data_IF_394530094863
#
_entry.id   IF_394530094863
#
_cell.length_a   1.000
_cell.length_b   1.000
_cell.length_c   1.000
_cell.angle_alpha   90.00
_cell.angle_beta   90.00
_cell.angle_gamma   90.00
#
_symmetry.space_group_name_H-M   'P 1'
#
loop_
_entity.id
_entity.type
_entity.pdbx_description
1 polymer ?
#
# COMPACT_ATOMS: atom_id res chain seq x y z
N UNK A 1 -8.75 13.21 -0.53
CA UNK A 1 -8.05 12.53 -0.36
C UNK A 1 -7.24 12.86 -1.93
N UNK A 2 -5.45 12.68 -1.82
CA UNK A 2 -5.14 13.01 -3.14
C UNK A 2 -5.06 11.05 -3.61
N UNK A 3 -4.73 10.72 -4.97
CA UNK A 3 -4.51 10.58 -5.85
C UNK A 3 -3.37 10.41 -6.76
N UNK A 4 -2.28 9.56 -6.62
CA UNK A 4 -1.08 10.20 -7.74
C UNK A 4 -1.76 10.51 -9.55
N UNK A 5 -2.67 9.54 -9.62
CA UNK A 5 -3.95 9.48 -10.97
C UNK A 5 -5.06 8.85 -10.55
N UNK A 6 -5.78 8.86 -11.87
CA UNK A 6 -7.15 7.50 -11.72
C UNK A 6 -7.12 6.33 -12.03
N UNK A 7 -5.93 5.58 -11.77
CA UNK A 7 -5.47 4.04 -11.52
C UNK A 7 -5.65 4.09 -10.19
N UNK A 8 -4.65 4.57 -9.34
CA UNK A 8 -4.79 4.71 -7.75
C UNK A 8 -6.12 5.20 -7.50
N UNK A 9 -6.77 5.52 -7.85
CA UNK A 9 -8.07 6.19 -7.01
C UNK A 9 -9.10 4.65 -7.77
N UNK A 10 -8.88 4.32 -8.42
CA UNK A 10 -10.15 3.21 -9.31
C UNK A 10 -9.15 1.81 -8.37
N UNK A 11 -8.03 1.47 -8.09
CA UNK A 11 -7.44 0.53 -7.29
C UNK A 11 -8.07 0.54 -5.90
N UNK A 12 -7.58 2.11 -5.52
CA UNK A 12 -8.36 1.88 -4.03
C UNK A 12 -9.51 1.65 -3.58
N UNK A 13 -10.27 2.17 -4.22
CA UNK A 13 -11.79 1.84 -4.51
C UNK A 13 -12.45 0.31 -4.54
N UNK A 14 -11.97 -0.40 -5.44
CA UNK A 14 -11.60 -1.54 -5.51
C UNK A 14 -11.49 -2.65 -4.42
N UNK A 15 -10.51 -2.10 -3.83
CA UNK A 15 -9.76 -2.71 -2.58
C UNK A 15 -10.83 -2.85 -1.58
N UNK A 16 -10.99 -1.65 -1.29
CA UNK A 16 -12.53 -1.36 0.11
C UNK A 16 -13.22 -2.22 -0.25
N UNK A 17 -14.16 -2.35 -1.52
CA UNK A 17 -14.98 -3.38 -2.24
C UNK A 17 -15.05 -4.33 -1.90
N UNK A 18 -13.75 -5.05 -2.59
CA UNK A 18 -13.61 -6.58 -2.46
C UNK A 18 -13.65 -6.81 -0.78
N UNK A 19 -12.84 -6.19 -0.11
CA UNK A 19 -13.16 -6.28 1.61
C UNK A 19 -14.67 -6.04 2.30
N UNK A 20 -15.48 -5.30 1.55
CA UNK A 20 -16.49 -4.99 2.43
C UNK A 20 -16.44 -3.90 2.90
N UNK A 21 -15.56 -3.02 3.27
CA UNK A 21 -15.04 -2.15 4.18
C UNK A 21 -15.52 -0.45 3.82
N UNK A 22 -16.01 0.17 4.00
CA UNK A 22 -16.10 1.69 3.55
C UNK A 22 -14.46 2.48 4.17
N UNK A 23 -14.85 3.49 3.65
CA UNK A 23 -13.45 4.49 4.35
C UNK A 23 -13.79 5.25 5.75
N UNK A 24 -12.97 5.04 6.38
CA UNK A 24 -12.87 5.66 7.85
C UNK A 24 -13.40 4.27 8.93
N UNK A 25 -13.55 3.05 8.38
CA UNK A 25 -14.25 1.83 8.93
C UNK A 25 -12.57 1.48 9.89
N UNK A 26 -11.90 1.06 9.24
CA UNK A 26 -10.62 0.78 9.30
C UNK A 26 -8.90 0.71 8.97
N UNK A 27 -9.29 2.47 9.57
CA UNK A 27 -7.84 3.04 8.97
C UNK A 27 -6.44 2.55 8.57
N UNK A 28 -5.89 1.45 10.02
CA UNK A 28 -5.28 0.15 9.39
C UNK A 28 -5.09 -0.50 8.38
N UNK A 29 -6.35 -0.78 7.84
CA UNK A 29 -6.20 -1.43 6.88
C UNK A 29 -6.46 -0.77 5.67
N UNK A 30 -7.01 0.65 5.53
CA UNK A 30 -7.47 1.14 4.41
C UNK A 30 -6.06 2.01 3.99
N UNK A 31 -5.32 2.50 5.30
CA UNK A 31 -3.74 2.73 4.83
C UNK A 31 -2.78 1.85 3.78
N UNK A 32 -3.27 1.05 4.52
CA UNK A 32 -2.25 -0.12 3.82
C UNK A 32 -2.90 -0.69 2.22
N UNK A 33 -3.94 -0.52 2.39
CA UNK A 33 -5.06 -0.94 0.99
C UNK A 33 -4.57 0.60 -0.16
N UNK A 34 -4.33 2.07 0.61
CA UNK A 34 -4.37 2.89 0.04
C UNK A 34 -3.04 2.68 -0.84
N UNK A 35 -1.88 2.68 0.25
CA UNK A 35 -0.60 2.10 -0.86
C UNK A 35 -0.52 1.17 -1.44
N UNK A 36 -1.14 0.18 -1.72
CA UNK A 36 -1.62 -0.69 -2.32
C UNK A 36 -2.40 -0.47 -3.53
N UNK A 37 -2.67 0.29 -3.19
CA UNK A 37 -3.67 0.74 -4.90
C UNK A 37 -2.71 1.63 -5.23
N UNK A 38 -1.64 2.23 -5.33
CA UNK A 38 -0.45 3.14 -6.06
C UNK A 38 -0.01 2.46 -7.28
N UNK A 39 -0.25 2.15 -8.42
CA UNK A 39 -0.49 1.79 -9.62
C UNK A 39 1.03 0.48 -9.40
N UNK A 40 1.89 1.21 -9.57
CA UNK A 40 3.41 0.53 -9.84
C UNK A 40 3.35 -0.53 -8.27
N UNK A 41 3.05 -0.77 -7.54
CA UNK A 41 2.77 -1.45 -5.97
C UNK A 41 1.69 -2.57 -6.29
N UNK A 42 0.41 -1.90 -6.88
CA UNK A 42 -0.73 -2.76 -7.59
C UNK A 42 -0.74 -3.89 -8.37
N UNK A 43 0.49 -3.39 -9.35
CA UNK A 43 0.48 -4.70 -10.67
C UNK A 43 2.03 -5.83 -9.75
N UNK A 44 1.71 -5.55 -8.92
CA UNK A 44 2.85 -6.68 -7.88
C UNK A 44 1.67 -7.85 -7.32
N UNK A 45 0.52 -7.83 -7.75
CA UNK A 45 -0.39 -8.22 -7.08
C UNK A 45 -0.84 -9.23 -8.54
N UNK A 46 -1.23 -10.82 -8.54
CA UNK A 46 -2.04 -11.42 -9.26
C UNK A 46 -3.53 -11.86 -8.51
N UNK A 47 -4.08 -10.85 -8.60
CA UNK A 47 -5.38 -10.70 -7.91
C UNK A 47 -6.31 -11.88 -8.40
N UNK A 48 -6.03 -12.52 -9.47
CA UNK A 48 -6.56 -14.05 -9.04
C UNK A 48 -6.20 -15.08 -8.37
N UNK A 49 -4.94 -15.32 -7.54
CA UNK A 49 -3.94 -16.09 -6.77
C UNK A 49 -4.13 -15.52 -5.06
N UNK A 50 -3.59 -13.91 -5.41
CA UNK A 50 -3.21 -12.86 -4.18
C UNK A 50 -4.64 -13.71 -3.39
N UNK A 51 -4.47 -14.16 -1.79
CA UNK A 51 -5.67 -13.94 -0.72
C UNK A 51 -4.13 -13.75 0.52
N UNK A 52 -5.44 -13.36 1.11
CA UNK A 52 -4.28 -12.50 2.12
C UNK A 52 -5.74 -12.43 3.71
N UNK A 53 -5.53 -13.12 4.68
CA UNK A 53 -5.55 -12.62 5.62
C UNK A 53 -5.15 -11.32 6.72
N UNK A 54 -4.30 -10.80 6.57
CA UNK A 54 -3.49 -9.71 6.59
C UNK A 54 -3.11 -8.48 5.38
N UNK A 55 -2.13 -7.68 5.82
CA UNK A 55 -2.13 -6.21 5.33
C UNK A 55 -1.76 -7.25 3.63
N UNK A 56 -1.43 -6.62 2.22
CA UNK A 56 -1.14 -7.06 1.34
C UNK A 56 -0.05 -6.60 1.06
N UNK A 57 0.63 -5.30 1.67
CA UNK A 57 1.90 -4.58 1.65
C UNK A 57 2.48 -6.24 2.40
N UNK A 58 2.66 -6.98 3.74
CA UNK A 58 3.03 -7.73 3.88
C UNK A 58 3.77 -8.92 3.70
N UNK A 59 2.48 -9.68 2.61
CA UNK A 59 2.71 -10.48 1.61
C UNK A 59 3.71 -9.84 0.34
N UNK A 60 3.74 -8.73 -0.41
CA UNK A 60 5.12 -7.72 -0.54
C UNK A 60 6.53 -7.91 0.22
N UNK A 61 6.19 -8.28 1.66
CA UNK A 61 7.72 -8.07 2.25
C UNK A 61 8.08 -9.28 2.78
N UNK A 62 7.12 -10.34 2.63
CA UNK A 62 7.71 -12.17 2.78
C UNK A 62 8.92 -12.51 2.04
N UNK A 63 9.63 -13.29 3.13
CA UNK A 63 10.49 -13.89 2.44
C UNK A 63 10.22 -14.84 0.81
N UNK A 64 9.19 -15.22 0.41
CA UNK A 64 8.49 -16.13 -0.34
C UNK A 64 7.33 -15.27 -1.25
N UNK A 65 7.52 -14.31 -1.62
CA UNK A 65 6.25 -13.35 -1.90
C UNK A 65 5.22 -14.65 -3.58
N UNK A 66 6.04 -14.93 -3.82
CA UNK A 66 5.37 -15.15 -5.16
C UNK A 66 4.79 -16.53 -4.80
N UNK A 67 5.05 -17.13 -3.77
CA UNK A 67 4.26 -18.67 -3.14
C UNK A 67 2.82 -17.59 -2.72
N UNK A 68 2.69 -17.05 -2.40
CA UNK A 68 1.08 -15.47 -1.99
C UNK A 68 0.80 -15.04 -3.39
N UNK A 69 0.96 -15.65 -4.74
CA UNK A 69 0.70 -14.70 -6.01
C UNK A 69 0.95 -12.93 -5.97
N UNK A 70 1.84 -12.87 -5.53
CA UNK A 70 3.01 -11.43 -5.34
C UNK A 70 3.79 -11.39 -5.88
N UNK A 71 4.16 -10.95 -7.11
CA UNK A 71 5.64 -10.51 -7.48
C UNK A 71 6.15 -8.93 -7.31
N UNK A 72 7.72 -8.66 -6.60
CA UNK A 72 8.14 -7.91 -6.47
C UNK A 72 8.81 -7.19 -7.63
N UNK A 73 8.76 -7.67 -8.60
CA UNK A 73 9.28 -7.37 -10.22
C UNK A 73 9.16 -5.44 -10.16
N UNK A 74 7.94 -5.48 -10.23
CA UNK A 74 7.70 -4.17 -10.37
C UNK A 74 7.92 -3.50 -9.00
N UNK A 75 8.54 -3.45 -8.44
CA UNK A 75 9.01 -2.77 -7.24
C UNK A 75 10.10 -2.16 -7.73
N UNK A 76 10.40 -0.65 -7.37
CA UNK A 76 11.57 -0.20 -7.79
C UNK A 76 12.45 0.36 -6.32
N UNK A 77 13.79 1.03 -6.62
CA UNK A 77 14.00 1.24 -5.37
C UNK A 77 13.46 2.56 -4.02
N UNK A 78 12.31 3.30 -5.07
CA UNK A 78 11.65 4.57 -4.55
C UNK A 78 10.00 3.90 -3.85
N UNK A 79 9.75 2.97 -4.61
CA UNK A 79 8.69 1.62 -3.97
C UNK A 79 8.49 1.20 -2.96
N UNK A 80 9.49 0.84 -2.90
CA UNK A 80 9.95 -0.43 -2.09
C UNK A 80 10.09 0.26 -0.36
N UNK A 81 10.77 1.63 0.24
CA UNK A 81 10.35 2.36 1.43
C UNK A 81 8.83 2.97 1.51
N UNK A 82 8.44 3.05 0.34
CA UNK A 82 7.01 3.34 0.75
C UNK A 82 5.94 2.24 1.22
N UNK A 83 6.26 1.04 0.29
CA UNK A 83 5.88 -0.33 0.75
C UNK A 83 5.91 -0.72 1.98
N UNK A 84 7.15 -0.45 2.62
CA UNK A 84 7.37 -0.84 4.30
C UNK A 84 6.46 0.51 5.25
N UNK A 85 7.01 1.37 4.70
CA UNK A 85 6.40 2.51 5.70
C UNK A 85 4.65 2.50 5.76
N UNK A 86 4.23 2.04 4.28
CA UNK A 86 2.46 1.69 4.29
C UNK A 86 2.38 0.29 5.40
N UNK A 87 3.42 -0.83 5.25
CA UNK A 87 3.18 -2.20 6.24
C UNK A 87 3.39 -1.28 7.98
N UNK A 88 4.33 -0.49 7.95
CA UNK A 88 4.55 -0.05 9.25
C UNK A 88 2.90 1.10 9.47
N UNK A 89 2.56 1.89 8.78
CA UNK A 89 1.01 2.58 9.39
C UNK A 89 0.19 1.17 9.71
N UNK A 90 0.21 -0.07 9.33
CA UNK A 90 -0.65 -1.01 9.65
C UNK A 90 -0.25 -1.98 10.89
N UNK A 91 0.51 -2.12 11.12
CA UNK A 91 0.86 -3.14 12.41
C UNK A 91 2.23 -2.75 13.39
N UNK A 92 2.44 -0.83 13.22
CA UNK A 92 2.80 -0.01 13.83
C UNK A 92 4.93 -0.44 14.18
N UNK A 93 5.44 -1.25 13.03
CA UNK A 93 6.56 -1.55 13.37
C UNK A 93 7.34 -0.30 12.97
N UNK A 94 8.54 -0.23 13.54
CA UNK A 94 9.05 1.04 13.45
C UNK A 94 10.14 0.97 11.60
N UNK A 95 10.30 1.57 11.09
CA UNK A 95 10.95 2.16 9.68
C UNK A 95 11.39 3.02 9.89
N UNK A 96 12.78 3.16 8.72
CA UNK A 96 13.59 4.14 8.73
C UNK A 96 12.70 4.73 7.52
N UNK A 97 12.78 6.17 7.58
CA UNK A 97 12.23 7.21 6.41
C UNK A 97 13.28 7.99 5.71
N UNK A 98 14.53 7.73 6.40
CA UNK A 98 15.26 8.59 5.37
C UNK A 98 15.52 7.94 3.94
N UNK A 99 15.11 6.73 3.75
CA UNK A 99 15.42 6.38 2.01
C UNK A 99 14.13 6.11 1.51
N UNK A 100 12.75 7.06 2.18
CA UNK A 100 11.51 7.28 1.39
C UNK A 100 11.79 8.04 0.88
N UNK A 101 11.63 8.26 -0.28
CA UNK A 101 11.94 9.16 -1.36
C UNK A 101 11.51 10.59 -1.53
N UNK A 102 11.69 11.34 -0.55
CA UNK A 102 11.43 12.80 -0.14
C UNK A 102 11.72 13.69 -1.16
N UNK A 103 12.31 13.20 -2.48
CA UNK A 103 12.63 13.49 -3.56
C UNK A 103 11.48 13.50 -4.84
N UNK A 104 10.73 12.82 -4.61
CA UNK A 104 9.59 12.72 -5.23
C UNK A 104 8.44 13.08 -4.46
N UNK A 105 7.88 13.70 -5.11
CA UNK A 105 6.40 14.65 -4.23
C UNK A 105 5.06 13.86 -4.81
N UNK A 106 5.82 13.23 -5.50
CA UNK A 106 4.08 11.94 -6.10
C UNK A 106 4.02 11.21 -4.66
N UNK A 107 5.35 10.41 -4.44
CA UNK A 107 5.57 9.65 -3.48
C UNK A 107 5.46 10.14 -2.00
N UNK A 108 5.79 11.05 -1.85
CA UNK A 108 5.66 11.89 -0.82
C UNK A 108 4.10 12.13 -0.23
N UNK A 109 3.22 12.83 -1.47
CA UNK A 109 2.09 13.30 -1.01
C UNK A 109 1.11 11.89 -0.88
N UNK A 110 1.39 10.55 -1.55
CA UNK A 110 0.60 9.46 -1.63
C UNK A 110 0.99 9.19 0.24
N UNK A 111 2.03 9.08 0.40
CA UNK A 111 2.24 8.87 1.47
C UNK A 111 1.84 9.66 3.05
N UNK A 112 1.62 10.79 2.54
CA UNK A 112 1.29 11.95 3.42
C UNK A 112 -1.03 11.55 3.71
N UNK A 113 -0.51 11.66 2.49
CA UNK A 113 -2.62 10.98 2.37
C UNK A 113 -3.03 9.23 3.34
N UNK A 114 -1.69 8.46 3.18
CA UNK A 114 -1.71 7.23 4.01
C UNK A 114 -1.81 7.96 5.78
N UNK A 115 -1.02 8.18 6.01
CA UNK A 115 -0.57 8.53 7.09
C UNK A 115 -1.94 9.75 7.66
N UNK A 116 -2.53 10.48 6.70
CA UNK A 116 -4.15 11.32 7.32
C UNK A 116 -5.09 10.10 7.09
N UNK A 117 -5.18 8.84 6.30
CA UNK A 117 -6.63 7.87 6.54
C UNK A 117 -5.54 7.32 7.82
N UNK A 118 -4.67 7.04 8.08
CA UNK A 118 -4.65 6.33 9.27
C UNK A 118 -4.69 6.75 10.89
N UNK A 119 -4.33 8.45 10.54
CA UNK A 119 -4.35 9.23 11.80
C UNK A 119 -5.93 9.71 11.74
N UNK A 120 -6.89 9.06 10.74
CA UNK A 120 -8.02 9.76 10.85
C UNK A 120 -8.43 11.27 10.67
N UNK A 121 -7.35 12.19 9.76
CA UNK A 121 -7.42 13.56 9.83
C UNK A 121 -8.17 14.10 8.30
#
# INVERSE_FOLDING_TARGET
MYYANEDHKRNYLRLLTERGTKHGEDPEYEAAFYITAYPEIHKCFDWNKFKTEFSPLGALLSKQPEERGVSTAALTSSTLPLVQAGQSLFNGYKVDLSDLALYNEELFNVFMQACKIRGRM
#
